data_IF_038924748649
#
_entry.id   IF_038924748649
#
_cell.length_a   1.000
_cell.length_b   1.000
_cell.length_c   1.000
_cell.angle_alpha   90.00
_cell.angle_beta   90.00
_cell.angle_gamma   90.00
#
_symmetry.space_group_name_H-M   'P 1'
#
loop_
_entity.id
_entity.type
_entity.pdbx_description
1 polymer ?
#
# COMPACT_ATOMS: atom_id res chain seq x y z
N UNK A 1 9.50 25.11 -3.76
CA UNK A 1 7.87 25.27 -4.54
C UNK A 1 7.02 23.93 -5.24
N UNK A 2 7.21 23.18 -4.49
CA UNK A 2 5.99 21.81 -5.49
C UNK A 2 4.70 21.28 -4.37
N UNK A 3 4.68 22.57 -3.49
CA UNK A 3 3.33 22.22 -2.45
C UNK A 3 2.36 22.22 -2.91
N UNK A 4 1.93 23.10 -4.07
CA UNK A 4 1.06 23.56 -4.80
C UNK A 4 0.46 22.46 -5.84
N UNK A 5 1.41 22.42 -6.63
CA UNK A 5 0.83 20.81 -7.53
C UNK A 5 0.38 20.09 -6.96
N UNK A 6 0.31 19.24 -5.70
CA UNK A 6 0.25 18.38 -4.99
C UNK A 6 -1.93 17.94 -4.54
N UNK A 7 -2.44 19.40 -4.86
CA UNK A 7 -3.90 19.11 -4.40
C UNK A 7 -5.03 18.81 -5.79
N UNK A 8 -4.39 19.24 -7.48
CA UNK A 8 -5.97 19.33 -8.12
C UNK A 8 -5.94 17.19 -8.91
N UNK A 9 -4.72 17.01 -8.78
CA UNK A 9 -4.37 15.81 -9.96
C UNK A 9 -4.55 14.24 -8.95
N UNK A 10 -3.78 15.01 -8.08
CA UNK A 10 -3.95 13.32 -6.94
C UNK A 10 -5.32 13.47 -6.31
N UNK A 11 -5.90 14.41 -6.50
CA UNK A 11 -7.11 14.64 -5.58
C UNK A 11 -8.25 13.64 -6.68
N UNK A 12 -8.22 14.26 -7.53
CA UNK A 12 -9.43 13.55 -8.82
C UNK A 12 -9.36 11.94 -9.09
N UNK A 13 -7.74 11.25 -8.75
CA UNK A 13 -7.41 10.08 -8.99
C UNK A 13 -7.88 9.79 -8.05
N UNK A 14 -7.87 9.91 -6.68
CA UNK A 14 -7.79 8.86 -5.65
C UNK A 14 -9.06 9.34 -5.68
N UNK A 15 -9.93 10.28 -5.87
CA UNK A 15 -11.42 9.53 -4.99
C UNK A 15 -12.08 8.57 -6.56
N UNK A 16 -12.09 8.74 -7.46
CA UNK A 16 -12.44 7.55 -8.02
C UNK A 16 -12.12 6.36 -7.56
N UNK A 17 -11.08 6.28 -6.89
CA UNK A 17 -10.60 4.83 -6.26
C UNK A 17 -11.01 4.36 -5.29
N UNK A 18 -11.85 5.49 -4.61
CA UNK A 18 -12.43 4.89 -3.26
C UNK A 18 -13.20 3.92 -3.41
N UNK A 19 -14.37 3.97 -4.36
CA UNK A 19 -15.21 3.11 -4.92
C UNK A 19 -14.89 1.55 -4.93
N UNK A 20 -13.83 1.14 -5.65
CA UNK A 20 -13.36 -0.07 -5.80
C UNK A 20 -13.00 -0.33 -4.57
N UNK A 21 -11.88 0.27 -3.86
CA UNK A 21 -11.80 -0.22 -2.73
C UNK A 21 -12.38 0.20 -1.82
N UNK A 22 -13.24 0.81 -1.24
CA UNK A 22 -14.78 0.18 -0.98
C UNK A 22 -14.79 -1.22 -0.72
N UNK A 23 -15.52 -1.38 -2.26
CA UNK A 23 -15.79 -2.35 -2.74
C UNK A 23 -15.08 -3.50 -2.26
N UNK A 24 -13.62 -3.70 -2.62
CA UNK A 24 -12.62 -4.66 -2.01
C UNK A 24 -12.94 -4.89 -0.83
N UNK A 25 -12.90 -4.11 0.05
CA UNK A 25 -12.81 -3.72 1.57
C UNK A 25 -14.26 -4.37 2.09
N UNK A 26 -15.69 -4.11 1.67
CA UNK A 26 -17.32 -4.78 1.69
C UNK A 26 -17.00 -6.25 1.49
N UNK A 27 -16.28 -6.89 0.04
CA UNK A 27 -16.91 -7.71 -0.33
C UNK A 27 -15.83 -8.79 -0.35
N UNK A 28 -14.50 -8.63 0.05
CA UNK A 28 -13.66 -9.38 -0.39
C UNK A 28 -12.97 -10.18 1.27
N UNK A 29 -12.93 -8.89 2.34
CA UNK A 29 -12.42 -8.92 3.53
C UNK A 29 -13.42 -8.70 4.59
N UNK A 30 -14.51 -8.37 4.55
CA UNK A 30 -15.40 -8.31 5.46
C UNK A 30 -16.68 -9.44 5.15
N UNK A 31 -16.82 -10.28 4.61
CA UNK A 31 -18.02 -11.30 4.13
C UNK A 31 -18.14 -11.72 5.25
N UNK A 32 -17.84 -11.97 6.69
CA UNK A 32 -18.84 -12.73 7.47
C UNK A 32 -19.28 -11.37 8.41
N UNK A 33 -19.03 -10.28 8.07
CA UNK A 33 -19.90 -8.86 8.46
C UNK A 33 -21.04 -8.40 7.60
N UNK A 34 -20.74 -8.63 5.95
CA UNK A 34 -22.21 -9.11 5.27
C UNK A 34 -23.19 -9.87 5.46
N UNK A 35 -22.21 -11.23 5.39
CA UNK A 35 -23.15 -12.06 6.17
C UNK A 35 -24.13 -11.59 6.93
N UNK A 36 -23.81 -11.13 8.49
CA UNK A 36 -24.65 -10.50 9.62
C UNK A 36 -25.49 -9.43 8.83
N UNK A 37 -25.72 -8.92 7.93
CA UNK A 37 -26.46 -7.63 6.97
C UNK A 37 -27.37 -8.07 6.37
N UNK A 38 -26.98 -9.30 5.56
CA UNK A 38 -27.49 -9.77 3.95
C UNK A 38 -27.95 -11.20 4.44
N UNK A 39 -28.99 -12.04 5.13
CA UNK A 39 -29.45 -13.23 5.72
C UNK A 39 -29.18 -14.08 4.87
N UNK A 40 -29.81 -13.69 3.08
CA UNK A 40 -29.86 -15.03 2.40
C UNK A 40 -27.68 -15.56 1.64
N UNK A 41 -27.39 -14.22 2.01
CA UNK A 41 -25.78 -14.25 1.58
C UNK A 41 -25.06 -15.09 2.77
N UNK A 42 -25.85 -14.96 4.26
CA UNK A 42 -25.03 -16.03 5.32
C UNK A 42 -25.73 -17.53 5.07
N UNK A 43 -26.61 -17.74 4.38
CA UNK A 43 -26.88 -19.07 3.87
C UNK A 43 -26.54 -19.63 2.91
N UNK A 44 -25.78 -18.84 2.12
CA UNK A 44 -24.67 -19.16 1.13
C UNK A 44 -23.05 -19.55 1.44
N UNK A 45 -23.14 -18.85 2.47
CA UNK A 45 -21.74 -18.62 3.30
C UNK A 45 -21.64 -20.50 4.18
N UNK A 46 -22.29 -20.38 4.80
CA UNK A 46 -22.62 -21.24 5.29
C UNK A 46 -22.67 -22.90 4.59
N UNK A 47 -23.35 -22.94 3.52
CA UNK A 47 -23.40 -23.81 2.62
C UNK A 47 -22.60 -24.25 2.16
N UNK A 48 -21.34 -23.47 1.71
CA UNK A 48 -19.77 -23.54 0.90
C UNK A 48 -18.66 -22.50 1.50
N UNK A 49 -18.61 -22.90 2.58
CA UNK A 49 -17.51 -22.53 3.54
C UNK A 49 -16.13 -22.81 3.23
N UNK A 50 -15.66 -23.41 2.45
CA UNK A 50 -14.50 -24.01 1.53
C UNK A 50 -14.51 -22.66 0.34
N UNK A 51 -15.67 -22.55 -0.47
CA UNK A 51 -15.34 -21.66 -1.57
C UNK A 51 -15.03 -20.35 -1.05
N UNK A 52 -16.10 -19.71 -0.28
CA UNK A 52 -15.92 -18.38 0.06
C UNK A 52 -14.57 -18.04 0.95
N UNK A 53 -14.28 -18.99 1.74
CA UNK A 53 -12.63 -18.46 2.21
C UNK A 53 -11.80 -18.71 1.41
N UNK A 54 -11.66 -19.67 -0.09
CA UNK A 54 -10.87 -19.35 -1.08
C UNK A 54 -10.86 -18.31 -1.81
N UNK A 55 -12.39 -18.31 -2.11
CA UNK A 55 -12.02 -16.35 -2.80
C UNK A 55 -12.16 -15.60 -2.01
N UNK A 56 -11.88 -15.45 -0.48
CA UNK A 56 -11.35 -14.00 0.19
C UNK A 56 -10.18 -14.25 0.20
N UNK A 57 -9.46 -15.57 0.99
CA UNK A 57 -8.07 -15.41 0.49
C UNK A 57 -7.28 -15.17 -0.52
N UNK A 58 -7.85 -15.73 -1.75
CA UNK A 58 -7.50 -15.68 -3.03
C UNK A 58 -7.06 -14.29 -3.79
N UNK A 59 -8.98 -14.39 -3.82
CA UNK A 59 -9.18 -13.11 -4.99
C UNK A 59 -8.86 -12.01 -4.59
N UNK A 60 -9.11 -11.70 -3.12
CA UNK A 60 -8.93 -10.28 -2.72
C UNK A 60 -7.56 -9.48 -3.05
N UNK A 61 -6.39 -10.25 -2.53
CA UNK A 61 -4.88 -9.79 -3.22
C UNK A 61 -4.82 -10.22 -4.55
N UNK A 62 -5.24 -11.22 -5.46
CA UNK A 62 -5.26 -10.96 -6.90
C UNK A 62 -5.97 -9.85 -7.66
N UNK A 63 -6.82 -9.25 -7.07
CA UNK A 63 -7.57 -8.56 -7.77
C UNK A 63 -6.96 -6.82 -7.76
N UNK A 64 -6.70 -7.09 -6.06
CA UNK A 64 -5.57 -5.14 -5.66
C UNK A 64 -4.27 -5.80 -6.33
N UNK A 65 -3.33 -6.94 -6.59
CA UNK A 65 -2.33 -6.90 -7.29
C UNK A 65 -2.72 -6.61 -8.64
N UNK A 66 -3.57 -6.78 -9.40
CA UNK A 66 -3.96 -6.05 -10.57
C UNK A 66 -3.49 -5.35 -11.05
N UNK A 67 -4.55 -4.03 -9.96
CA UNK A 67 -4.82 -2.97 -9.77
C UNK A 67 -3.35 -2.38 -10.05
N UNK A 68 -2.78 -2.73 -8.96
CA UNK A 68 -0.97 -2.23 -8.55
C UNK A 68 -0.60 -2.50 -9.82
N UNK A 69 -0.29 -3.31 -10.86
CA UNK A 69 0.28 -3.61 -11.93
C UNK A 69 -0.25 -2.46 -13.01
N UNK A 70 -1.33 -1.48 -12.73
CA UNK A 70 -1.88 -0.92 -13.79
C UNK A 70 -1.83 0.32 -13.77
N UNK A 71 -1.76 0.69 -12.26
CA UNK A 71 -1.54 2.17 -11.65
C UNK A 71 -0.27 2.83 -11.93
N UNK A 72 1.03 2.17 -12.04
CA UNK A 72 2.34 3.10 -12.41
C UNK A 72 2.32 3.37 -13.70
N UNK A 73 1.25 2.50 -14.60
CA UNK A 73 1.41 3.22 -15.80
C UNK A 73 0.23 4.16 -16.18
N UNK A 74 -0.63 4.39 -15.41
CA UNK A 74 -1.42 5.46 -15.64
C UNK A 74 -0.74 7.43 -15.12
N UNK A 75 -0.55 6.74 -14.13
CA UNK A 75 1.10 8.14 -13.23
C UNK A 75 1.67 8.43 -14.19
N UNK A 76 2.41 7.56 -14.95
CA UNK A 76 3.52 8.24 -15.74
C UNK A 76 2.47 8.86 -16.75
N UNK A 77 1.32 8.57 -17.34
CA UNK A 77 0.96 9.15 -18.62
C UNK A 77 0.37 10.05 -18.03
N UNK A 78 0.14 10.39 -16.58
CA UNK A 78 -0.57 11.99 -15.70
C UNK A 78 0.65 12.90 -15.62
N UNK A 79 1.43 12.22 -15.20
CA UNK A 79 3.47 12.78 -14.98
C UNK A 79 3.65 13.54 -16.38
N UNK A 80 3.56 12.62 -17.34
CA UNK A 80 4.18 13.41 -18.74
C UNK A 80 3.21 14.48 -19.19
N UNK A 81 1.44 14.06 -18.88
CA UNK A 81 1.37 15.49 -18.98
C UNK A 81 1.26 16.84 -18.17
N UNK A 82 1.43 16.46 -17.06
CA UNK A 82 1.86 17.60 -15.88
C UNK A 82 3.23 18.46 -16.50
N UNK A 83 4.02 17.69 -17.52
CA UNK A 83 5.17 18.55 -17.93
C UNK A 83 6.93 18.74 -17.43
N UNK A 84 6.71 17.54 -16.71
CA UNK A 84 7.74 16.99 -16.29
C UNK A 84 8.96 16.64 -17.54
N UNK A 85 9.83 17.91 -17.66
CA UNK A 85 11.01 17.75 -18.50
C UNK A 85 11.86 16.35 -18.79
N UNK A 86 12.57 15.96 -17.95
CA UNK A 86 13.24 14.79 -17.22
C UNK A 86 12.70 13.56 -17.46
N UNK A 87 13.44 12.79 -17.14
CA UNK A 87 13.29 10.92 -16.82
C UNK A 87 13.43 10.99 -15.69
N UNK A 88 14.18 11.67 -14.97
CA UNK A 88 14.49 11.39 -13.66
C UNK A 88 13.77 12.37 -12.64
N UNK A 89 13.32 13.43 -12.78
CA UNK A 89 12.45 14.26 -12.32
C UNK A 89 10.86 13.22 -12.60
N UNK A 90 10.45 12.77 -13.69
CA UNK A 90 9.05 11.97 -13.69
C UNK A 90 9.31 10.96 -12.88
N UNK A 91 10.38 10.01 -12.66
CA UNK A 91 10.10 8.70 -12.15
C UNK A 91 10.31 9.41 -10.37
N UNK A 92 10.67 10.17 -10.07
CA UNK A 92 11.03 10.28 -8.55
C UNK A 92 9.29 11.08 -8.26
N UNK A 93 8.60 12.01 -9.51
CA UNK A 93 6.93 12.47 -8.88
C UNK A 93 6.67 11.38 -9.08
N UNK A 94 6.52 10.27 -9.96
CA UNK A 94 5.71 9.11 -9.95
C UNK A 94 5.73 8.33 -8.50
N UNK A 95 6.96 8.12 -8.43
CA UNK A 95 7.05 7.91 -6.86
C UNK A 95 6.53 8.12 -5.87
N UNK A 96 6.56 9.53 -6.05
CA UNK A 96 6.30 10.58 -4.91
C UNK A 96 4.52 10.28 -4.80
N UNK A 97 3.53 10.48 -5.93
CA UNK A 97 2.19 10.56 -5.79
C UNK A 97 2.11 8.42 -6.00
N UNK A 98 2.24 7.90 -6.34
CA UNK A 98 1.92 6.26 -6.38
C UNK A 98 2.47 6.21 -4.81
N UNK A 99 3.36 6.26 -4.24
CA UNK A 99 3.12 5.98 -2.41
C UNK A 99 2.30 6.51 -1.58
N UNK A 100 1.93 7.74 -1.92
CA UNK A 100 0.80 8.87 -1.76
C UNK A 100 -0.27 7.81 -2.01
N UNK A 101 -0.67 7.63 -3.11
CA UNK A 101 -1.97 6.63 -3.51
C UNK A 101 -2.07 5.62 -2.82
N UNK A 102 -1.16 4.63 -2.43
CA UNK A 102 -0.84 3.49 -2.11
C UNK A 102 -1.49 3.59 -0.65
N UNK A 103 -0.73 4.49 -0.02
CA UNK A 103 -0.93 4.44 1.71
C UNK A 103 -2.55 5.09 1.93
N UNK A 104 -2.56 5.78 0.74
CA UNK A 104 -4.02 6.52 1.29
C UNK A 104 -5.41 5.58 1.44
N UNK A 105 -5.75 5.16 -0.55
CA UNK A 105 -6.31 4.43 -0.79
C UNK A 105 -6.21 2.96 0.08
N UNK A 106 -5.20 1.89 0.27
CA UNK A 106 -5.32 0.91 0.43
C UNK A 106 -4.63 1.24 2.27
N UNK A 107 -4.35 1.76 2.74
CA UNK A 107 -4.53 1.49 3.87
C UNK A 107 -5.43 2.27 4.72
N UNK A 108 -5.70 3.96 4.62
CA UNK A 108 -6.12 4.68 5.52
C UNK A 108 -7.76 4.46 4.73
N UNK A 109 -7.73 4.85 3.34
CA UNK A 109 -9.18 4.71 3.01
C UNK A 109 -9.94 3.06 3.65
N UNK A 110 -9.29 2.00 3.07
CA UNK A 110 -9.41 0.45 3.64
C UNK A 110 -9.80 -0.05 5.12
N UNK A 111 -8.93 0.69 5.69
CA UNK A 111 -9.00 0.32 7.03
C UNK A 111 -10.16 1.51 7.31
N UNK A 112 -10.72 2.54 7.16
CA UNK A 112 -11.87 3.79 7.56
C UNK A 112 -12.83 2.76 6.84
N UNK A 113 -13.23 2.09 6.01
CA UNK A 113 -14.29 1.53 5.32
C UNK A 113 -14.79 0.74 5.96
N UNK A 114 -13.55 -0.14 6.51
CA UNK A 114 -13.63 -1.26 7.35
C UNK A 114 -14.31 -0.96 8.53
N UNK A 115 -13.70 0.01 9.49
CA UNK A 115 -14.07 0.71 10.60
C UNK A 115 -15.41 0.90 10.49
N UNK A 116 -15.84 1.98 9.48
CA UNK A 116 -17.15 1.57 8.86
C UNK A 116 -18.11 0.76 8.75
N UNK A 117 -17.87 -0.13 8.20
CA UNK A 117 -18.68 -1.51 8.28
C UNK A 117 -18.93 -2.22 9.27
N UNK A 118 -18.03 -2.73 9.74
CA UNK A 118 -17.68 -3.40 11.42
C UNK A 118 -19.00 -2.65 12.15
N UNK A 119 -18.86 -1.45 12.36
CA UNK A 119 -19.95 -0.83 13.45
C UNK A 119 -21.12 -0.29 12.91
N UNK A 120 -21.32 -0.52 11.61
CA UNK A 120 -22.67 -0.71 10.64
C UNK A 120 -23.38 -2.16 11.45
N UNK A 121 -22.52 -3.04 10.90
CA UNK A 121 -23.10 -4.37 11.37
C UNK A 121 -23.16 -4.41 12.39
N UNK A 122 -22.25 -3.98 13.74
CA UNK A 122 -22.59 -4.53 15.09
C UNK A 122 -24.20 -3.59 15.60
N UNK A 123 -24.24 -2.45 14.82
CA UNK A 123 -25.78 -1.73 15.38
C UNK A 123 -26.79 -2.63 14.67
N UNK A 124 -26.77 -3.33 13.53
CA UNK A 124 -27.62 -3.59 13.25
C UNK A 124 -27.87 -4.73 13.85
N UNK A 125 -26.82 -5.81 14.37
CA UNK A 125 -27.58 -7.01 14.84
C UNK A 125 -27.78 -6.63 16.33
N UNK A 126 -27.48 -5.84 17.19
CA UNK A 126 -28.29 -5.00 18.52
C UNK A 126 -29.54 -4.45 18.27
N UNK A 127 -29.30 -3.65 17.41
CA UNK A 127 -31.05 -3.36 16.95
C UNK A 127 -31.88 -4.34 16.72
N UNK A 128 -31.49 -5.64 15.91
CA UNK A 128 -32.46 -6.74 15.83
C UNK A 128 -32.56 -7.28 17.13
N UNK A 129 -32.02 -7.45 17.79
CA UNK A 129 -32.20 -7.85 19.78
C UNK A 129 -32.52 -6.71 20.22
N UNK A 130 -33.37 -5.47 19.66
CA UNK A 130 -34.76 -4.96 20.20
C UNK A 130 -34.32 -4.11 21.02
N UNK A 131 -33.00 -3.44 20.93
CA UNK A 131 -32.09 -2.38 21.84
C UNK A 131 -32.38 -0.73 20.58
N UNK A 132 -32.39 0.01 21.21
CA UNK A 132 -32.69 1.08 19.97
C UNK A 132 -30.99 1.49 19.80
N UNK A 133 -31.20 1.69 18.42
CA UNK A 133 -29.77 2.20 17.12
C UNK A 133 -29.41 3.45 18.18
N UNK A 134 -30.46 4.18 18.42
CA UNK A 134 -29.84 5.60 18.94
C UNK A 134 -28.88 5.80 20.15
N UNK A 135 -29.30 4.62 20.85
CA UNK A 135 -28.70 4.26 22.46
C UNK A 135 -27.37 3.50 22.28
N UNK A 136 -27.16 2.35 20.95
CA UNK A 136 -26.16 1.60 20.74
C UNK A 136 -25.34 2.59 20.14
N UNK A 137 -25.40 3.62 19.03
CA UNK A 137 -24.47 4.30 18.51
C UNK A 137 -23.89 5.42 19.97
N UNK A 138 -24.61 5.65 20.83
CA UNK A 138 -24.39 6.53 22.32
C UNK A 138 -22.85 5.60 23.10
N UNK A 139 -23.30 4.44 23.21
CA UNK A 139 -22.64 3.74 24.01
C UNK A 139 -21.30 3.26 23.63
N UNK A 140 -20.90 2.82 21.79
CA UNK A 140 -19.87 2.72 21.48
C UNK A 140 -18.47 3.47 21.57
N UNK A 141 -17.68 3.34 21.89
CA UNK A 141 -16.52 3.74 21.85
C UNK A 141 -15.48 3.44 20.51
N UNK A 142 -15.79 4.83 19.98
CA UNK A 142 -14.90 4.86 18.40
C UNK A 142 -13.80 4.07 18.54
N UNK A 143 -12.76 4.29 19.52
CA UNK A 143 -11.51 3.98 19.59
C UNK A 143 -11.76 2.19 19.71
N UNK A 144 -12.57 2.02 20.22
CA UNK A 144 -12.25 1.04 20.69
C UNK A 144 -12.81 0.12 19.26
N UNK A 145 -13.96 0.51 18.31
CA UNK A 145 -14.43 0.19 17.06
C UNK A 145 -13.18 0.39 15.99
N UNK A 146 -12.50 1.33 16.31
CA UNK A 146 -11.70 1.01 15.04
C UNK A 146 -10.09 0.40 15.58
N UNK A 147 -9.96 -0.08 16.63
CA UNK A 147 -8.81 -0.38 17.29
C UNK A 147 -9.38 -2.69 16.63
N UNK A 148 -10.74 -2.53 16.96
CA UNK A 148 -11.17 -3.83 16.91
C UNK A 148 -11.23 -4.09 14.97
N UNK A 149 -11.71 -3.12 14.20
CA UNK A 149 -11.18 -3.05 12.74
C UNK A 149 -10.43 -3.35 12.22
N UNK A 150 -9.18 -2.63 13.21
CA UNK A 150 -7.75 -2.86 12.81
C UNK A 150 -7.50 -4.47 12.96
N UNK A 151 -7.56 -4.71 14.04
CA UNK A 151 -7.40 -6.08 14.37
C UNK A 151 -8.23 -7.40 13.63
N UNK A 152 -9.58 -6.46 12.93
CA UNK A 152 -9.58 -7.69 12.19
C UNK A 152 -9.24 -7.96 10.38
N UNK A 153 -8.65 -7.14 10.20
CA UNK A 153 -7.74 -6.84 8.93
C UNK A 153 -6.93 -7.57 8.50
N UNK A 154 -6.05 -6.92 10.07
CA UNK A 154 -4.33 -7.49 10.09
C UNK A 154 -4.15 -8.56 9.35
N UNK A 155 -5.17 -9.85 9.57
CA UNK A 155 -4.64 -11.27 8.71
C UNK A 155 -4.61 -11.34 7.16
N UNK A 156 -5.11 -10.53 7.10
CA UNK A 156 -5.39 -9.82 5.50
C UNK A 156 -4.24 -9.16 4.89
N UNK A 157 -3.24 -8.46 5.97
CA UNK A 157 -1.79 -7.73 5.61
C UNK A 157 -0.80 -9.45 5.63
N UNK A 158 -0.83 -10.12 6.47
CA UNK A 158 0.02 -11.45 6.38
C UNK A 158 -0.13 -11.99 5.29
N UNK A 159 -1.15 -12.57 4.81
CA UNK A 159 -1.81 -13.19 3.68
C UNK A 159 -1.30 -12.47 2.04
N UNK A 160 -1.20 -11.51 1.95
CA UNK A 160 -1.06 -10.40 1.36
C UNK A 160 0.36 -9.99 1.25
N UNK A 161 1.26 -10.02 2.19
CA UNK A 161 3.01 -9.92 2.23
C UNK A 161 3.06 -11.28 1.62
N UNK A 162 2.72 -12.44 2.12
CA UNK A 162 3.26 -13.94 1.99
C UNK A 162 3.48 -14.11 0.38
N UNK A 163 1.78 -13.28 -0.32
CA UNK A 163 1.76 -13.64 -2.02
C UNK A 163 2.78 -12.83 -2.65
N UNK A 164 3.35 -11.80 -2.08
CA UNK A 164 4.53 -11.00 -2.71
C UNK A 164 5.68 -11.85 -3.12
N UNK A 165 5.70 -13.11 -2.39
CA UNK A 165 6.79 -13.45 -2.53
C UNK A 165 6.59 -14.23 -4.44
N UNK A 166 5.07 -14.45 -4.70
CA UNK A 166 5.10 -15.45 -5.92
C UNK A 166 5.18 -13.94 -6.71
N UNK A 167 4.91 -12.99 -6.49
CA UNK A 167 4.85 -11.69 -7.48
C UNK A 167 6.47 -11.40 -7.79
N UNK A 168 7.21 -11.54 -6.61
CA UNK A 168 9.07 -11.65 -7.13
C UNK A 168 9.49 -12.83 -8.06
N UNK A 169 9.01 -14.11 -7.74
CA UNK A 169 9.07 -15.33 -8.24
C UNK A 169 8.79 -15.19 -10.30
N UNK A 170 7.57 -14.20 -10.45
CA UNK A 170 7.26 -14.50 -11.56
C UNK A 170 7.87 -13.03 -12.41
N UNK A 171 8.18 -12.00 -11.43
CA UNK A 171 9.86 -10.96 -12.22
C UNK A 171 10.44 -11.76 -12.40
N UNK A 172 11.39 -12.66 -11.62
CA UNK A 172 12.17 -13.32 -12.28
C UNK A 172 12.37 -13.96 -13.32
N UNK A 173 10.80 -14.96 -13.28
CA UNK A 173 10.69 -15.92 -14.64
C UNK A 173 10.26 -14.56 -15.84
N UNK A 174 10.22 -13.32 -15.75
CA UNK A 174 9.74 -12.35 -16.83
C UNK A 174 8.70 -12.80 -17.74
N UNK A 175 7.72 -13.91 -17.38
CA UNK A 175 6.68 -14.26 -17.24
C UNK A 175 5.93 -13.39 -18.77
N UNK A 176 5.51 -12.40 -18.24
CA UNK A 176 4.56 -11.45 -19.43
C UNK A 176 5.34 -10.82 -20.71
N UNK A 177 6.44 -10.77 -20.09
CA UNK A 177 7.83 -10.41 -21.40
C UNK A 177 7.59 -11.51 -22.16
N UNK A 178 8.09 -12.45 -22.07
CA UNK A 178 8.49 -14.14 -22.32
C UNK A 178 6.88 -14.41 -23.27
N UNK A 179 5.68 -13.86 -22.52
CA UNK A 179 4.65 -14.16 -23.04
C UNK A 179 4.17 -13.32 -24.10
N UNK A 180 4.41 -11.88 -23.76
CA UNK A 180 4.03 -11.00 -25.12
C UNK A 180 4.56 -11.03 -26.37
N UNK A 181 5.99 -11.46 -26.09
CA UNK A 181 6.90 -11.15 -27.10
C UNK A 181 6.73 -13.02 -28.00
N UNK A 182 6.43 -13.62 -27.32
CA UNK A 182 5.96 -15.22 -27.85
C UNK A 182 4.38 -15.16 -29.19
N UNK A 183 4.01 -14.30 -28.42
CA UNK A 183 2.41 -13.65 -28.79
C UNK A 183 2.24 -13.03 -30.21
N UNK A 184 2.85 -11.86 -30.31
CA UNK A 184 3.56 -10.79 -31.21
C UNK A 184 4.25 -11.37 -32.24
N UNK A 185 5.39 -12.46 -32.20
CA UNK A 185 5.79 -13.21 -33.12
C UNK A 185 5.08 -14.26 -33.33
N UNK A 186 4.04 -14.76 -32.83
CA UNK A 186 3.25 -15.81 -33.51
C UNK A 186 1.65 -15.11 -34.74
N UNK A 187 1.20 -14.06 -33.93
CA UNK A 187 0.05 -13.26 -34.57
C UNK A 187 0.54 -12.25 -35.32
N UNK A 188 1.85 -11.35 -35.32
CA UNK A 188 1.79 -10.10 -35.86
C UNK A 188 2.90 -9.96 -36.95
N UNK A 189 3.56 -10.74 -36.85
CA UNK A 189 4.62 -11.05 -38.38
C UNK A 189 5.66 -9.26 -38.14
N UNK A 190 6.33 -9.68 -36.65
CA UNK A 190 6.99 -7.94 -36.74
C UNK A 190 7.67 -8.17 -38.03
N UNK A 191 8.38 -6.74 -37.99
CA UNK A 191 9.22 -6.33 -39.15
C UNK A 191 11.17 -6.76 -38.30
N UNK A 192 11.46 -6.79 -38.52
CA UNK A 192 13.30 -6.70 -37.93
C UNK A 192 13.69 -5.91 -37.23
N UNK A 193 12.86 -4.89 -36.89
CA UNK A 193 13.26 -3.80 -35.93
C UNK A 193 12.59 -3.74 -35.03
N UNK A 194 11.08 -4.13 -35.53
CA UNK A 194 10.56 -4.66 -33.94
C UNK A 194 10.59 -5.50 -33.10
N UNK A 195 11.13 -6.45 -33.96
CA UNK A 195 12.34 -7.78 -33.28
C UNK A 195 12.99 -7.59 -32.85
N UNK A 196 14.09 -6.79 -32.91
CA UNK A 196 15.21 -6.56 -32.19
C UNK A 196 14.48 -5.47 -30.43
N UNK A 197 13.56 -4.84 -30.67
CA UNK A 197 12.95 -3.91 -30.05
C UNK A 197 11.75 -4.99 -28.86
N UNK A 198 10.91 -5.95 -29.22
CA UNK A 198 10.57 -7.10 -28.65
C UNK A 198 11.94 -7.58 -28.09
N UNK A 199 13.03 -7.78 -28.53
CA UNK A 199 14.07 -8.78 -27.43
C UNK A 199 14.67 -8.28 -26.71
N UNK A 200 14.81 -6.51 -26.80
CA UNK A 200 15.54 -5.37 -26.09
C UNK A 200 15.50 -5.38 -24.68
N UNK A 201 16.76 -6.23 -23.59
CA UNK A 201 16.32 -6.02 -22.44
C UNK A 201 16.02 -4.80 -21.97
N UNK A 202 14.47 -5.19 -20.81
CA UNK A 202 13.82 -4.28 -20.08
C UNK A 202 14.36 -3.37 -19.34
N UNK A 203 14.31 -2.20 -19.10
CA UNK A 203 14.19 -0.98 -18.19
C UNK A 203 13.96 -1.13 -17.09
N UNK A 204 14.56 -1.17 -16.18
CA UNK A 204 14.26 -1.50 -14.62
C UNK A 204 13.58 0.06 -14.39
N UNK A 205 11.94 -0.37 -14.27
CA UNK A 205 11.06 0.50 -13.02
C UNK A 205 11.45 1.00 -11.37
N UNK A 206 12.51 2.31 -11.36
CA UNK A 206 12.85 2.36 -10.22
C UNK A 206 11.42 2.93 -9.41
N UNK A 207 9.98 3.76 -10.18
CA UNK A 207 9.12 4.17 -9.35
C UNK A 207 8.16 3.12 -8.70
N UNK A 208 7.93 2.27 -9.74
CA UNK A 208 7.18 0.97 -9.49
C UNK A 208 8.40 0.18 -8.16
N UNK A 209 9.14 0.01 -8.54
CA UNK A 209 9.65 -1.04 -7.19
C UNK A 209 10.09 -0.15 -5.63
N UNK A 210 10.85 0.99 -5.91
CA UNK A 210 10.55 2.01 -4.67
C UNK A 210 9.42 2.37 -3.89
N UNK A 211 8.53 2.31 -4.58
CA UNK A 211 7.08 2.50 -4.51
C UNK A 211 6.32 1.02 -3.56
N UNK A 212 6.74 0.04 -4.13
CA UNK A 212 6.13 -1.38 -3.66
C UNK A 212 7.63 -1.48 -1.79
N UNK A 213 8.70 -1.51 -2.52
CA UNK A 213 9.37 -1.24 -1.04
C UNK A 213 8.73 -0.03 0.20
N UNK A 214 8.23 0.94 -0.59
CA UNK A 214 8.15 1.87 0.96
C UNK A 214 6.85 1.36 1.41
N UNK A 215 5.53 0.63 0.48
CA UNK A 215 4.71 0.51 0.81
C UNK A 215 4.58 -1.22 1.80
N UNK A 216 5.24 -1.81 1.80
CA UNK A 216 5.21 -3.03 2.15
C UNK A 216 6.19 -2.68 3.52
N UNK A 217 6.69 -1.88 3.73
CA UNK A 217 7.53 -1.33 4.84
C UNK A 217 6.25 -0.81 5.91
N UNK A 218 5.90 0.37 5.28
CA UNK A 218 5.03 0.90 6.02
C UNK A 218 4.17 0.06 6.11
N UNK A 219 2.96 -0.62 5.54
CA UNK A 219 2.20 -1.69 6.20
C UNK A 219 2.89 -2.56 7.20
N UNK A 220 3.94 -3.12 7.21
CA UNK A 220 4.24 -3.64 8.23
C UNK A 220 5.09 -2.94 9.54
N UNK A 221 5.05 -1.42 9.53
CA UNK A 221 5.26 -0.92 10.71
C UNK A 221 4.00 -0.73 10.91
N UNK A 222 3.04 -0.34 10.98
CA UNK A 222 1.68 0.01 10.67
C UNK A 222 1.01 -1.27 12.03
N UNK A 223 1.13 -2.29 11.07
CA UNK A 223 0.63 -3.32 11.86
C UNK A 223 1.40 -4.50 12.99
N UNK A 224 2.86 -3.80 12.66
CA UNK A 224 3.79 -5.18 13.56
C UNK A 224 3.12 -5.31 15.16
N UNK A 225 2.27 -3.60 16.00
CA UNK A 225 1.69 -4.04 16.85
C UNK A 225 0.65 -4.53 17.26
N UNK A 226 -0.23 -4.73 16.34
CA UNK A 226 -1.51 -5.62 16.06
C UNK A 226 -1.23 -7.01 15.95
N UNK A 227 -0.34 -7.09 14.77
CA UNK A 227 -0.27 -8.87 14.47
C UNK A 227 1.42 -8.77 14.02
N UNK A 228 1.54 -9.31 14.86
CA UNK A 228 2.97 -9.47 15.25
C UNK A 228 3.64 -10.51 14.36
N UNK A 229 3.13 -11.33 13.41
CA UNK A 229 3.01 -12.17 12.25
C UNK A 229 3.25 -11.67 11.22
N UNK A 230 3.08 -10.25 10.46
CA UNK A 230 3.56 -9.44 10.31
C UNK A 230 4.99 -9.44 9.85
N UNK A 231 5.69 -9.29 10.78
CA UNK A 231 7.29 -9.29 10.90
C UNK A 231 8.01 -10.39 10.33
N UNK A 232 7.44 -11.74 10.62
CA UNK A 232 8.10 -12.49 9.89
C UNK A 232 7.91 -12.87 8.42
N UNK A 233 6.38 -12.54 8.18
CA UNK A 233 6.03 -12.58 6.94
C UNK A 233 6.98 -11.08 5.97
N UNK A 234 6.86 -10.13 6.56
CA UNK A 234 8.10 -8.58 5.83
C UNK A 234 9.45 -9.41 5.67
N UNK A 235 10.43 -9.98 6.92
CA UNK A 235 11.40 -10.41 6.77
C UNK A 235 11.88 -11.04 5.99
N UNK A 236 10.86 -12.49 5.95
CA UNK A 236 10.74 -13.38 4.73
C UNK A 236 10.92 -12.93 3.24
N UNK A 237 10.02 -11.89 2.83
CA UNK A 237 10.10 -11.71 1.95
C UNK A 237 11.29 -10.59 1.35
N UNK A 238 11.43 -9.52 2.29
CA UNK A 238 12.62 -8.44 1.83
C UNK A 238 14.38 -8.83 2.07
N UNK A 239 14.35 -10.38 2.72
CA UNK A 239 15.05 -11.33 2.75
C UNK A 239 15.29 -12.33 0.79
N UNK A 240 14.00 -12.57 0.50
CA UNK A 240 13.94 -13.33 -1.27
C UNK A 240 14.57 -12.21 -2.18
N UNK A 241 13.72 -11.09 -1.93
CA UNK A 241 13.69 -9.68 -2.99
C UNK A 241 14.96 -9.21 -3.15
N UNK A 242 16.01 -8.93 -2.03
CA UNK A 242 17.02 -8.30 -2.03
C UNK A 242 18.01 -9.27 -2.88
N UNK A 243 17.75 -11.00 -2.60
CA UNK A 243 18.68 -11.54 -3.70
C UNK A 243 18.29 -11.33 -5.20
N UNK A 244 17.02 -11.58 -5.05
CA UNK A 244 16.23 -11.60 -6.51
C UNK A 244 16.24 -10.21 -6.79
N UNK A 245 16.07 -9.25 -6.29
CA UNK A 245 16.67 -7.89 -7.26
C UNK A 245 18.02 -7.52 -7.62
N UNK A 246 18.74 -7.90 -6.94
CA UNK A 246 20.23 -7.67 -6.99
C UNK A 246 21.15 -8.61 -8.10
N UNK A 247 19.73 -9.76 -8.40
CA UNK A 247 19.99 -10.62 -9.64
C UNK A 247 19.70 -10.34 -11.01
N UNK A 248 18.50 -9.48 -11.05
CA UNK A 248 17.44 -8.91 -12.10
C UNK A 248 18.17 -7.48 -12.54
N UNK A 249 18.67 -7.06 -11.17
CA UNK A 249 19.80 -5.91 -11.83
C UNK A 249 21.20 -5.86 -12.34
N UNK A 250 21.62 -7.32 -11.93
CA UNK A 250 22.88 -7.42 -12.55
C UNK A 250 22.99 -8.39 -14.17
N UNK A 251 21.70 -8.74 -14.65
CA UNK A 251 21.49 -9.62 -15.63
C UNK A 251 20.49 -9.74 -16.43
N UNK A 252 19.11 -9.13 -16.07
CA UNK A 252 17.87 -8.60 -16.64
C UNK A 252 17.84 -7.52 -17.37
N UNK A 253 17.89 -6.40 -16.17
CA UNK A 253 17.71 -5.37 -16.49
C UNK A 253 18.46 -4.55 -16.70
N UNK A 254 18.43 -3.33 -17.63
CA UNK A 254 18.95 -2.40 -17.90
C UNK A 254 18.52 -0.69 -17.36
N UNK A 255 19.43 -0.15 -16.08
CA UNK A 255 19.37 0.89 -15.71
C UNK A 255 19.88 2.63 -17.05
N UNK A 256 18.58 2.27 -17.64
CA UNK A 256 18.44 3.62 -18.33
C UNK A 256 18.73 5.21 -17.70
N UNK A 257 18.42 5.44 -16.50
CA UNK A 257 18.20 6.48 -15.75
C UNK A 257 19.40 6.92 -14.48
N UNK A 258 20.08 7.92 -14.48
CA UNK A 258 21.28 8.04 -12.97
C UNK A 258 20.21 9.13 -12.05
N UNK A 259 19.77 9.27 -10.63
CA UNK A 259 19.45 10.29 -10.26
C UNK A 259 20.37 11.23 -9.28
N UNK A 260 21.74 10.31 -9.61
CA UNK A 260 22.71 11.50 -8.91
C UNK A 260 21.95 11.56 -7.07
N UNK A 261 21.83 10.56 -6.48
CA UNK A 261 21.31 10.34 -5.16
C UNK A 261 19.73 11.10 -4.93
N UNK A 262 19.35 11.66 -5.63
CA UNK A 262 17.88 12.52 -5.33
C UNK A 262 16.56 11.62 -5.29
N UNK A 263 16.40 10.56 -5.16
CA UNK A 263 15.61 9.39 -4.55
C UNK A 263 15.57 9.18 -3.34
N UNK A 264 16.66 9.07 -2.87
CA UNK A 264 16.81 8.90 -1.18
C UNK A 264 16.20 9.99 -0.29
N UNK A 265 15.81 11.19 -0.64
CA UNK A 265 15.35 12.22 -0.24
C UNK A 265 13.56 11.67 -0.61
N UNK A 266 13.21 11.59 -1.40
CA UNK A 266 11.80 10.89 -1.24
C UNK A 266 11.68 9.82 -0.72
N UNK A 267 12.78 8.77 -0.65
CA UNK A 267 12.51 7.41 -0.22
C UNK A 267 12.51 7.42 1.87
N UNK A 268 13.35 8.32 2.29
CA UNK A 268 13.94 9.14 3.37
C UNK A 268 12.36 9.82 3.99
N UNK A 269 11.99 10.97 3.22
CA UNK A 269 10.39 11.11 3.95
C UNK A 269 9.06 10.28 3.85
N UNK A 270 9.00 9.57 3.55
CA UNK A 270 8.31 8.47 3.02
C UNK A 270 8.33 7.48 3.96
N UNK A 271 9.21 6.78 4.49
CA UNK A 271 9.83 6.34 5.82
C UNK A 271 9.72 7.34 6.93
N UNK A 272 9.88 8.18 7.19
CA UNK A 272 9.48 8.95 8.58
C UNK A 272 7.92 9.38 8.56
N UNK A 273 7.19 9.31 7.40
CA UNK A 273 5.79 9.88 7.51
C UNK A 273 5.05 8.08 7.64
N UNK A 274 5.90 6.83 7.40
CA UNK A 274 5.28 5.49 7.72
C UNK A 274 5.64 5.41 9.29
N UNK A 275 6.73 5.79 9.84
CA UNK A 275 6.92 5.69 11.24
C UNK A 275 6.27 6.45 11.97
N UNK A 276 5.57 7.89 11.41
CA UNK A 276 4.41 8.50 12.53
C UNK A 276 3.20 7.49 12.04
N UNK A 277 2.68 7.12 11.20
CA UNK A 277 1.69 6.36 11.10
C UNK A 277 1.53 5.44 11.96
N UNK A 278 2.68 4.62 11.75
CA UNK A 278 3.10 3.49 13.06
C UNK A 278 2.89 3.97 14.34
N UNK A 279 3.32 4.79 15.14
CA UNK A 279 2.91 5.67 16.42
C UNK A 279 2.20 5.91 16.31
N UNK A 280 0.98 6.53 15.50
CA UNK A 280 0.02 6.68 15.78
C UNK A 280 -1.32 5.16 15.92
N UNK A 281 -0.84 4.40 15.23
CA UNK A 281 -1.78 2.99 15.52
C UNK A 281 -1.04 2.03 16.82
N UNK A 282 0.24 2.01 17.43
CA UNK A 282 0.47 2.11 18.56
C UNK A 282 -0.04 2.95 19.71
N UNK A 283 -0.21 3.96 19.59
CA UNK A 283 -1.06 5.04 20.36
C UNK A 283 -2.30 4.74 20.47
N UNK A 284 -3.10 4.02 19.29
CA UNK A 284 -4.66 3.57 19.63
C UNK A 284 -4.63 2.55 20.22
N UNK A 285 -3.61 1.50 19.99
CA UNK A 285 -3.59 0.38 20.60
C UNK A 285 -3.49 0.18 21.96
N UNK A 286 -2.66 1.07 23.04
CA UNK A 286 -2.36 1.21 24.20
C UNK A 286 -2.99 2.05 24.42
N UNK A 287 -3.97 2.77 23.78
CA UNK A 287 -4.94 3.91 24.45
C UNK A 287 -6.30 2.82 24.79
N UNK A 288 -6.41 1.76 23.94
CA UNK A 288 -7.51 0.83 24.21
C UNK A 288 -7.73 -0.17 24.68
N UNK A 289 -5.98 -0.96 24.94
CA UNK A 289 -5.84 -1.80 25.30
C UNK A 289 -5.62 -1.76 26.97
N UNK A 290 -4.96 -0.16 27.19
CA UNK A 290 -4.00 -0.08 28.73
C UNK A 290 -5.05 0.07 29.60
N UNK A 291 -4.17 0.75 30.60
CA UNK A 291 -5.47 0.51 31.86
C UNK A 291 -6.19 1.98 31.71
N UNK A 292 -6.50 2.06 32.82
CA UNK A 292 -7.95 3.55 33.26
C UNK A 292 -6.99 4.81 33.14
N UNK A 293 -6.25 4.54 34.13
CA UNK A 293 -4.87 5.56 34.09
C UNK A 293 -4.55 6.31 32.91
N UNK A 294 -4.52 5.88 31.32
CA UNK A 294 -3.77 6.23 30.48
C UNK A 294 -2.17 6.35 30.57
N UNK A 295 -1.38 5.94 31.62
CA UNK A 295 0.59 6.63 31.23
C UNK A 295 0.52 5.99 30.30
N UNK A 296 0.41 4.80 29.65
CA UNK A 296 1.17 3.85 29.13
C UNK A 296 0.99 5.00 27.47
N UNK A 297 -0.24 5.52 27.55
CA UNK A 297 -0.76 6.15 25.88
C UNK A 297 0.20 7.78 25.95
N UNK A 298 0.10 7.85 27.03
CA UNK A 298 0.76 9.89 27.18
C UNK A 298 1.91 9.11 27.27
N UNK A 299 2.93 8.43 27.02
CA UNK A 299 4.40 7.73 27.28
C UNK A 299 4.81 8.04 25.96
N UNK A 300 3.63 7.26 25.06
CA UNK A 300 3.79 7.19 23.76
C UNK A 300 3.93 9.02 22.71
N UNK A 301 2.97 9.65 23.09
CA UNK A 301 2.66 10.66 22.74
C UNK A 301 3.95 11.82 22.05
N UNK A 302 5.00 11.64 23.00
CA UNK A 302 6.91 12.67 22.18
C UNK A 302 6.92 12.13 21.02
N UNK A 303 6.65 10.42 20.93
CA UNK A 303 7.09 9.72 19.81
C UNK A 303 7.28 10.39 18.29
N UNK A 304 5.91 10.85 18.13
CA UNK A 304 5.90 11.35 16.73
C UNK A 304 6.40 12.72 16.57
N UNK A 305 6.27 13.61 17.35
CA UNK A 305 6.97 14.87 17.61
C UNK A 305 8.29 14.66 17.86
N UNK A 306 9.48 13.32 18.29
CA UNK A 306 10.43 13.35 18.38
C UNK A 306 11.05 13.08 16.43
N UNK A 307 9.80 12.30 15.85
CA UNK A 307 10.25 11.79 14.59
C UNK A 307 9.78 13.23 13.85
N UNK A 308 9.08 13.84 13.77
CA UNK A 308 9.01 15.58 12.92
C UNK A 308 10.16 16.24 13.22
N UNK A 309 11.28 16.10 14.37
CA UNK A 309 11.99 16.95 14.78
C UNK A 309 13.26 16.71 14.27
N UNK A 310 13.55 15.19 14.42
CA UNK A 310 14.52 14.49 13.90
C UNK A 310 14.12 14.94 12.35
N UNK A 311 13.50 15.26 11.48
CA UNK A 311 13.14 14.90 9.99
C UNK A 311 14.02 16.10 9.77
N UNK A 312 13.37 17.71 10.88
CA UNK A 312 13.48 19.26 10.57
C UNK A 312 15.00 18.88 10.62
N UNK A 313 15.33 18.56 12.07
CA UNK A 313 17.21 18.11 11.49
C UNK A 313 17.75 17.96 10.80
N UNK A 314 17.74 16.53 10.39
CA UNK A 314 17.92 16.47 8.96
C UNK A 314 17.95 16.83 7.67
N UNK A 315 16.61 18.15 7.62
CA UNK A 315 16.38 18.77 6.24
C UNK A 315 17.55 19.83 6.74
N UNK A 316 17.82 20.22 7.74
CA UNK A 316 18.23 21.35 8.14
C UNK A 316 20.12 20.86 7.65
N UNK A 317 20.57 19.92 8.23
CA UNK A 317 22.08 19.44 8.10
C UNK A 317 22.31 19.48 6.77
N UNK A 318 21.61 18.59 6.35
CA UNK A 318 22.20 17.76 5.01
C UNK A 318 21.71 17.99 3.62
N UNK A 319 20.19 18.72 3.51
CA UNK A 319 19.60 19.26 2.37
C UNK A 319 20.64 20.50 1.91
N UNK A 320 21.05 21.62 2.83
CA UNK A 320 21.86 22.73 2.30
C UNK A 320 23.11 22.09 1.79
N UNK A 321 23.79 21.10 2.47
CA UNK A 321 25.16 20.63 1.81
C UNK A 321 25.00 20.10 0.95
N UNK A 322 24.15 19.14 0.04
CA UNK A 322 23.78 18.52 -0.90
C UNK A 322 23.19 19.67 -2.16
N UNK A 323 22.98 20.57 -1.72
CA UNK A 323 22.04 21.66 -2.43
C UNK A 323 23.87 22.27 -3.52
N UNK A 324 24.32 22.63 -2.11
CA UNK A 324 25.46 23.07 -2.37
C UNK A 324 26.23 22.75 -3.39
N UNK A 325 26.89 21.68 -2.91
CA UNK A 325 27.69 20.12 -4.00
C UNK A 325 27.36 20.66 -5.51
N UNK A 326 25.70 21.05 -5.46
CA UNK A 326 25.26 21.24 -7.15
C UNK A 326 25.40 22.82 -8.20
N UNK A 327 25.92 23.83 -6.69
CA UNK A 327 26.12 24.74 -7.55
C UNK A 327 27.77 24.85 -7.82
N UNK A 328 28.52 23.78 -7.76
CA UNK A 328 29.69 24.35 -8.01
C UNK A 328 30.67 22.82 -9.05
N UNK A 329 28.79 22.26 -9.57
CA UNK A 329 29.35 21.56 -10.53
C UNK A 329 28.30 22.26 -11.88
#
# INVERSE_FOLDING_TARGET
DNLGDWSSDVCSSDLLWIGPNAMISIFLVNLANLGRVWGDFQRSLDAHTTIWSIVQGVASPAVTSLIYLVLPIIFRRLSMHAGDRTKSARERNVTGKLYTFFVFNNLIIFSAFSTVWTFVSAVVEKTGKGQDAWKVIQDEDIARVLFTSLCSISPFWVTWLLQRNLGAAIDLAQFWTLFWSSCVRKFSSPTPRELIELTAPPAFDYAAYYNYFLFYSTVTLTFATIQPLVLPAAALYFTIDVYLKKYLLLYIFVTKTESGGMFWRVLFNRMVFATILANLVVFLAVWVQGDHTHVQAFAVVPLPFLMVAFKVYCARSFDKKIQDRKSVV
#
